data_IF_689654731199
#
_entry.id   IF_689654731199
#
_cell.length_a   1.000
_cell.length_b   1.000
_cell.length_c   1.000
_cell.angle_alpha   90.00
_cell.angle_beta   90.00
_cell.angle_gamma   90.00
#
_symmetry.space_group_name_H-M   'P 1'
#
loop_
_entity.id
_entity.type
_entity.pdbx_description
1 polymer ?
#
# COMPACT_ATOMS: atom_id res chain seq x y z
N UNK A 1 21.77 -26.64 17.16
CA UNK A 1 20.81 -25.78 16.28
C UNK A 1 20.55 -24.39 17.36
N UNK A 2 21.23 -23.11 16.88
CA UNK A 2 20.93 -21.85 17.00
C UNK A 2 19.73 -21.80 16.78
N UNK A 3 18.60 -20.94 17.76
CA UNK A 3 17.79 -20.21 18.10
C UNK A 3 18.28 -18.72 17.39
N UNK A 4 18.52 -18.82 16.07
CA UNK A 4 18.20 -17.33 15.49
C UNK A 4 16.49 -17.28 15.83
N UNK A 5 16.49 -16.38 16.42
CA UNK A 5 14.89 -15.66 16.57
C UNK A 5 14.16 -15.21 15.30
N UNK A 6 13.69 -15.96 14.48
CA UNK A 6 12.91 -15.67 13.38
C UNK A 6 12.27 -13.97 13.64
N UNK A 7 12.97 -13.37 13.71
CA UNK A 7 12.78 -11.66 13.75
C UNK A 7 11.87 -11.51 12.12
N UNK A 8 10.66 -11.67 12.79
CA UNK A 8 9.50 -11.11 11.78
C UNK A 8 9.88 -9.16 11.68
N UNK A 9 10.63 -8.89 10.89
CA UNK A 9 10.36 -7.33 9.93
C UNK A 9 9.51 -6.83 9.68
N UNK A 10 9.32 -5.50 9.54
CA UNK A 10 8.26 -4.59 9.87
C UNK A 10 8.57 -3.35 9.21
N UNK A 11 7.51 -3.33 8.02
CA UNK A 11 7.44 -1.66 7.55
C UNK A 11 6.61 -0.86 8.31
N UNK A 12 6.76 0.17 8.16
CA UNK A 12 5.49 1.39 8.61
C UNK A 12 4.76 1.58 6.73
N UNK A 13 3.54 1.99 7.73
CA UNK A 13 2.72 2.72 6.83
C UNK A 13 1.75 3.80 7.04
N UNK A 14 1.01 4.36 6.25
CA UNK A 14 0.71 5.95 6.73
C UNK A 14 -0.78 6.17 5.96
N UNK A 15 -2.17 5.92 6.67
CA UNK A 15 -2.82 6.83 6.33
C UNK A 15 -3.25 8.43 6.54
N UNK A 16 -3.97 8.99 5.69
CA UNK A 16 -4.45 10.14 6.24
C UNK A 16 -5.53 10.37 5.56
N UNK A 17 -6.68 10.91 6.36
CA UNK A 17 -7.85 10.90 6.37
C UNK A 17 -8.22 12.45 6.82
N UNK A 18 -8.72 13.21 5.24
CA UNK A 18 -9.53 14.21 6.26
C UNK A 18 -11.55 14.41 6.40
N UNK A 19 -11.77 14.95 7.17
CA UNK A 19 -12.97 14.93 7.62
C UNK A 19 -13.33 16.67 7.42
N UNK A 20 -14.91 16.74 7.12
CA UNK A 20 -15.56 18.07 7.30
C UNK A 20 -15.11 18.93 8.38
N UNK A 21 -15.82 17.90 9.17
CA UNK A 21 -15.45 18.79 10.53
C UNK A 21 -14.80 18.12 11.97
N UNK A 22 -15.32 17.45 12.97
CA UNK A 22 -13.83 16.49 13.69
C UNK A 22 -13.80 15.37 13.15
N UNK A 23 -12.38 14.69 13.79
CA UNK A 23 -12.25 13.60 13.54
C UNK A 23 -13.13 12.64 14.10
N UNK A 24 -14.08 11.43 14.29
CA UNK A 24 -14.27 10.46 14.46
C UNK A 24 -13.75 9.61 15.40
N UNK A 25 -14.52 9.27 16.14
CA UNK A 25 -13.89 8.00 17.69
C UNK A 25 -14.98 6.68 17.31
N UNK A 26 -14.27 5.58 17.07
CA UNK A 26 -13.17 5.71 16.09
C UNK A 26 -13.06 6.03 14.88
N UNK A 27 -11.80 6.13 14.48
CA UNK A 27 -11.39 6.22 13.07
C UNK A 27 -11.62 5.23 12.28
N UNK A 28 -12.23 5.30 10.86
CA UNK A 28 -12.15 4.34 10.47
C UNK A 28 -11.01 4.24 9.38
N UNK A 29 -10.06 2.75 8.99
CA UNK A 29 -9.60 2.70 7.69
C UNK A 29 -10.41 2.34 6.68
N UNK A 30 -10.08 2.51 5.55
CA UNK A 30 -10.47 1.68 4.41
C UNK A 30 -10.85 2.54 3.17
N UNK A 31 -10.66 3.71 3.23
CA UNK A 31 -11.13 4.70 2.32
C UNK A 31 -10.07 5.67 2.11
N UNK A 32 -9.43 4.98 0.81
CA UNK A 32 -8.17 6.32 0.83
C UNK A 32 -8.47 6.95 -0.28
N UNK A 33 -8.70 8.06 -0.16
CA UNK A 33 -8.16 9.54 -0.69
C UNK A 33 -6.89 10.23 -0.65
N UNK A 34 -6.30 9.62 -1.57
CA UNK A 34 -5.00 9.73 -1.59
C UNK A 34 -4.76 10.84 -2.66
N UNK A 35 -5.66 11.79 -3.01
CA UNK A 35 -5.68 12.31 -4.63
C UNK A 35 -5.12 11.85 -5.60
N UNK A 36 -6.04 10.76 -6.17
CA UNK A 36 -5.87 9.78 -6.98
C UNK A 36 -6.38 10.35 -8.18
N UNK A 37 -6.30 9.96 -9.30
CA UNK A 37 -6.91 10.84 -10.52
C UNK A 37 -8.29 10.14 -10.81
N UNK A 38 -9.45 10.69 -11.54
CA UNK A 38 -10.26 10.40 -11.71
C UNK A 38 -10.42 8.93 -12.66
N UNK A 39 -11.05 8.07 -12.50
CA UNK A 39 -10.82 6.51 -13.45
C UNK A 39 -9.76 5.70 -12.48
N UNK A 40 -8.81 5.72 -11.66
CA UNK A 40 -7.74 5.28 -11.26
C UNK A 40 -8.84 4.25 -9.81
N UNK A 41 -8.38 2.77 -10.04
CA UNK A 41 -9.00 1.58 -9.63
C UNK A 41 -7.62 1.43 -8.30
N UNK A 42 -8.12 1.60 -7.39
CA UNK A 42 -7.24 0.68 -6.26
C UNK A 42 -7.63 -0.87 -6.01
N UNK A 43 -6.85 -1.79 -5.03
CA UNK A 43 -7.44 -2.79 -4.86
C UNK A 43 -9.09 -2.91 -3.62
N UNK A 44 -9.19 -3.99 -4.30
CA UNK A 44 -10.17 -4.12 -2.92
C UNK A 44 -10.09 -5.00 -2.27
N UNK A 45 -9.52 -6.24 -2.01
CA UNK A 45 -9.38 -7.20 -1.03
C UNK A 45 -8.08 -6.86 0.17
N UNK A 46 -7.72 -5.37 0.38
CA UNK A 46 -6.88 -4.87 1.09
C UNK A 46 -6.88 -3.94 1.22
N UNK A 47 -6.45 -3.48 2.31
CA UNK A 47 -6.33 -1.88 2.97
C UNK A 47 -5.29 -1.65 2.26
N UNK A 48 -5.41 -0.03 1.69
CA UNK A 48 -4.45 0.70 0.80
C UNK A 48 -4.05 2.12 1.49
N UNK A 49 -3.15 2.16 1.59
CA UNK A 49 -2.12 3.17 2.70
C UNK A 49 -1.03 3.72 1.82
N UNK A 50 -0.48 4.91 2.78
CA UNK A 50 0.70 5.55 2.10
C UNK A 50 2.10 4.86 2.70
N UNK A 51 2.98 4.53 1.85
CA UNK A 51 4.23 3.78 1.92
C UNK A 51 5.81 4.72 1.69
N UNK A 52 6.27 4.40 2.64
CA UNK A 52 7.86 5.49 2.65
C UNK A 52 7.65 7.21 2.62
N UNK A 53 8.64 7.89 2.65
CA UNK A 53 8.95 9.01 2.41
C UNK A 53 8.58 9.78 1.31
N UNK A 54 8.41 8.67 0.13
CA UNK A 54 8.60 9.36 -1.45
C UNK A 54 7.17 9.72 -1.79
N UNK A 55 6.87 10.93 -1.83
CA UNK A 55 5.43 11.35 -2.28
C UNK A 55 4.54 11.27 -1.25
N UNK A 56 4.33 10.74 0.14
CA UNK A 56 4.09 10.75 1.17
C UNK A 56 3.87 11.84 1.64
N UNK A 57 4.94 12.64 1.70
CA UNK A 57 5.13 14.35 2.24
C UNK A 57 4.18 15.18 1.25
N UNK A 58 4.07 14.98 -0.11
CA UNK A 58 2.77 15.90 -0.86
C UNK A 58 1.75 15.42 -0.96
N UNK A 59 1.23 14.19 -0.29
CA UNK A 59 -0.13 13.92 -0.23
C UNK A 59 -0.92 14.48 1.09
N UNK A 60 0.39 14.49 2.38
CA UNK A 60 0.10 14.92 3.48
C UNK A 60 0.02 16.38 3.66
N UNK A 61 0.88 17.43 2.75
CA UNK A 61 0.60 18.66 2.46
C UNK A 61 -0.16 19.67 2.01
N UNK A 62 -0.76 18.51 0.67
CA UNK A 62 -1.88 18.73 0.05
C UNK A 62 -2.79 18.52 0.98
N UNK A 63 -3.08 17.61 2.19
CA UNK A 63 -3.71 17.17 2.79
C UNK A 63 -4.11 18.37 3.98
N UNK A 64 -2.77 19.01 4.72
CA UNK A 64 -3.18 19.96 5.62
C UNK A 64 -3.35 21.28 4.87
N UNK A 65 -3.19 21.54 3.87
CA UNK A 65 -3.45 22.53 3.05
C UNK A 65 -5.27 23.12 2.68
N UNK A 66 -6.01 21.83 2.12
CA UNK A 66 -7.28 21.29 2.17
C UNK A 66 -8.04 21.51 3.27
N UNK A 67 -7.89 20.97 4.31
CA UNK A 67 -8.04 20.74 5.66
C UNK A 67 -8.21 22.21 6.76
N UNK A 68 -6.97 23.06 5.85
CA UNK A 68 -6.67 24.92 6.57
C UNK A 68 -7.93 25.41 6.64
N UNK A 69 -8.83 25.17 5.75
CA UNK A 69 -9.51 26.16 4.98
C UNK A 69 -10.92 26.44 5.73
N UNK A 70 -11.23 24.52 5.89
CA UNK A 70 -11.97 23.72 6.78
C UNK A 70 -12.25 22.53 7.00
N UNK A 71 -12.09 22.34 8.32
CA UNK A 71 -12.04 20.79 8.80
C UNK A 71 -10.87 20.03 9.85
N UNK A 72 -10.56 18.51 9.63
CA UNK A 72 -10.15 17.96 10.59
C UNK A 72 -9.47 17.18 9.97
N UNK A 73 -7.91 17.00 10.72
CA UNK A 73 -7.04 15.82 9.78
C UNK A 73 -6.59 14.85 11.09
N UNK A 74 -7.12 13.52 10.38
CA UNK A 74 -6.32 12.23 11.61
C UNK A 74 -5.13 11.61 10.06
N UNK A 75 -4.11 11.38 11.05
CA UNK A 75 -2.73 10.74 10.41
C UNK A 75 -2.54 9.82 11.43
N UNK A 76 -2.97 8.47 10.50
CA UNK A 76 -2.61 7.21 11.17
C UNK A 76 -1.53 6.74 10.90
N UNK A 77 -0.36 6.54 11.70
CA UNK A 77 0.65 5.23 11.55
C UNK A 77 0.53 4.21 11.84
N UNK A 78 1.25 2.99 11.26
CA UNK A 78 1.59 1.84 11.65
C UNK A 78 2.22 1.03 11.66
N UNK A 79 2.87 0.24 11.97
CA UNK A 79 3.53 -1.23 11.60
C UNK A 79 3.22 -2.67 10.72
N UNK A 80 3.43 -3.13 9.47
CA UNK A 80 3.36 -4.12 9.25
C UNK A 80 3.83 -4.96 8.98
N UNK A 81 3.59 -6.45 9.89
CA UNK A 81 4.58 -7.19 9.55
C UNK A 81 4.77 -7.82 8.29
N UNK A 82 6.41 -8.21 7.78
CA UNK A 82 6.54 -8.61 6.19
C UNK A 82 7.21 -9.83 5.78
N UNK A 83 7.28 -10.63 7.41
CA UNK A 83 8.23 -11.55 7.21
C UNK A 83 9.50 -11.25 7.23
N UNK A 84 10.63 -12.18 6.85
CA UNK A 84 12.10 -11.87 6.97
C UNK A 84 12.62 -10.59 5.72
N UNK A 85 13.18 -9.63 6.21
CA UNK A 85 13.43 -8.31 5.27
C UNK A 85 14.51 -9.04 4.29
N UNK A 86 14.89 -8.95 2.77
CA UNK A 86 15.49 -9.47 2.07
C UNK A 86 16.18 -8.01 1.75
N UNK A 87 17.77 -7.74 2.53
CA UNK A 87 18.53 -6.43 1.50
C UNK A 87 18.70 -6.55 -0.03
N UNK A 88 18.67 -7.66 -0.15
CA UNK A 88 18.86 -7.62 -1.58
C UNK A 88 17.51 -7.21 -2.52
N UNK A 89 17.25 -7.48 -3.97
CA UNK A 89 16.21 -7.23 -4.56
C UNK A 89 15.53 -8.37 -4.44
N UNK A 90 14.05 -8.49 -4.38
CA UNK A 90 13.71 -9.51 -4.04
C UNK A 90 12.98 -10.27 -5.39
N UNK A 91 13.30 -11.57 -5.02
CA UNK A 91 13.10 -12.32 -6.64
C UNK A 91 11.83 -13.51 -5.98
N UNK A 92 11.09 -13.81 -7.06
CA UNK A 92 10.04 -14.64 -6.81
C UNK A 92 9.79 -15.80 -5.98
N UNK A 93 11.09 -16.75 -5.78
CA UNK A 93 12.02 -17.61 -4.92
C UNK A 93 12.14 -16.56 -3.38
N UNK A 94 12.22 -15.96 -3.18
CA UNK A 94 11.87 -15.55 -1.89
C UNK A 94 10.65 -15.02 -0.77
N UNK A 95 9.58 -15.21 -1.93
CA UNK A 95 8.32 -15.12 -1.72
C UNK A 95 8.12 -15.93 -0.35
N UNK A 96 8.37 -17.04 0.03
CA UNK A 96 8.08 -17.64 1.29
C UNK A 96 8.71 -16.94 2.35
N UNK A 97 10.06 -16.77 2.10
CA UNK A 97 10.35 -15.97 3.70
C UNK A 97 9.94 -14.33 3.71
N UNK A 98 9.99 -13.73 2.69
CA UNK A 98 9.59 -12.30 2.64
C UNK A 98 8.46 -11.86 1.81
N UNK A 99 6.95 -11.50 2.81
CA UNK A 99 6.16 -11.37 2.01
C UNK A 99 5.57 -10.20 1.90
N UNK A 100 6.36 -9.15 1.49
CA UNK A 100 6.92 -7.88 0.99
C UNK A 100 7.36 -7.24 -0.10
N UNK A 101 6.31 -7.32 -1.35
CA UNK A 101 6.81 -6.87 -2.51
C UNK A 101 7.06 -5.58 -2.96
N UNK A 102 8.24 -4.77 -2.79
CA UNK A 102 8.07 -3.50 -3.41
C UNK A 102 8.58 -2.86 -5.27
N UNK A 103 7.47 -2.32 -5.45
CA UNK A 103 7.39 -2.15 -6.98
C UNK A 103 8.02 -0.64 -7.58
N UNK A 104 8.59 -0.23 -8.25
CA UNK A 104 9.48 -0.99 -8.93
C UNK A 104 10.96 -1.29 -7.82
N UNK A 105 10.93 -0.72 -7.11
CA UNK A 105 12.76 -0.23 -6.14
C UNK A 105 13.03 -1.25 -5.96
N UNK A 106 12.30 -2.39 -5.54
CA UNK A 106 13.29 -3.52 -4.98
C UNK A 106 12.64 -4.75 -5.21
N UNK A 107 11.94 -5.30 -6.34
CA UNK A 107 11.91 -6.25 -7.43
C UNK A 107 13.26 -6.50 -8.34
N UNK A 108 13.48 -8.14 -8.72
CA UNK A 108 14.08 -8.33 -9.33
C UNK A 108 13.70 -8.25 -11.27
N UNK A 109 14.34 -8.06 -12.04
CA UNK A 109 13.86 -7.50 -13.01
C UNK A 109 13.08 -8.80 -13.49
N UNK A 110 13.06 -9.91 -13.37
CA UNK A 110 12.28 -11.37 -13.73
C UNK A 110 10.59 -11.36 -13.27
N UNK A 111 10.69 -10.95 -11.65
CA UNK A 111 10.32 -10.45 -10.99
C UNK A 111 9.05 -9.21 -11.88
N UNK A 112 9.73 -8.64 -12.20
CA UNK A 112 9.08 -7.10 -12.82
C UNK A 112 8.98 -7.62 -14.35
N UNK A 113 9.34 -8.62 -15.03
CA UNK A 113 8.54 -8.71 -16.12
C UNK A 113 7.56 -10.09 -16.12
N UNK A 114 8.00 -10.78 -14.87
CA UNK A 114 6.32 -11.95 -14.95
C UNK A 114 5.49 -11.07 -14.82
N UNK A 115 5.42 -10.19 -13.55
CA UNK A 115 4.32 -9.30 -13.28
C UNK A 115 3.67 -8.49 -14.45
N UNK A 116 4.78 -8.06 -15.43
CA UNK A 116 4.07 -7.47 -16.19
C UNK A 116 3.25 -8.37 -17.52
N UNK A 117 3.92 -9.77 -17.61
CA UNK A 117 3.44 -10.11 -19.01
C UNK A 117 2.03 -10.95 -18.30
N UNK A 118 1.82 -10.71 -16.98
CA UNK A 118 0.32 -10.88 -16.32
C UNK A 118 -0.45 -9.83 -16.26
N UNK A 119 0.11 -8.88 -16.07
CA UNK A 119 -0.88 -7.49 -15.98
C UNK A 119 -1.46 -7.28 -17.37
N UNK A 120 -0.20 -7.39 -18.30
CA UNK A 120 -0.89 -6.95 -19.63
C UNK A 120 -2.30 -8.56 -20.55
N UNK A 121 -1.78 -9.79 -19.95
CA UNK A 121 -3.01 -10.31 -20.21
C UNK A 121 -3.99 -10.41 -19.46
N UNK A 122 -4.09 -9.83 -18.28
CA UNK A 122 -5.59 -9.27 -17.42
C UNK A 122 -6.11 -7.80 -18.48
N UNK A 123 -4.96 -6.96 -18.99
CA UNK A 123 -5.92 -5.64 -19.43
C UNK A 123 -6.36 -6.01 -21.02
N UNK A 124 -5.78 -7.16 -21.45
CA UNK A 124 -6.10 -7.87 -22.78
C UNK A 124 -7.72 -8.31 -22.57
N UNK A 125 -8.12 -8.86 -21.63
CA UNK A 125 -9.43 -9.16 -21.10
C UNK A 125 -10.27 -8.59 -21.10
N UNK A 126 -10.08 -7.42 -20.32
CA UNK A 126 -10.92 -6.23 -19.73
C UNK A 126 -10.98 -5.04 -21.15
N UNK A 127 -10.33 -5.55 -22.15
CA UNK A 127 -10.07 -5.00 -23.67
C UNK A 127 -9.41 -3.72 -23.25
N UNK A 128 -8.06 -3.50 -22.78
CA UNK A 128 -7.55 -2.41 -21.74
C UNK A 128 -6.28 -2.24 -22.54
N UNK A 129 -5.43 -1.15 -23.25
CA UNK A 129 -4.31 -1.12 -23.80
C UNK A 129 -3.02 -2.19 -22.71
N UNK A 130 -1.95 -2.22 -23.44
CA UNK A 130 -1.12 -2.84 -23.01
C UNK A 130 0.08 -1.88 -21.90
N UNK A 131 0.59 -1.67 -21.19
CA UNK A 131 0.45 -1.50 -19.91
C UNK A 131 2.59 -1.55 -19.52
N UNK A 132 3.65 -0.61 -19.33
CA UNK A 132 4.68 -0.67 -18.51
C UNK A 132 4.75 -1.07 -17.35
N UNK A 133 3.49 -1.24 -16.51
CA UNK A 133 3.44 -1.87 -15.31
C UNK A 133 4.06 -3.26 -14.46
N UNK A 134 5.41 -3.24 -13.64
CA UNK A 134 5.04 -2.29 -12.48
C UNK A 134 6.27 -1.56 -12.87
N UNK A 135 7.25 -1.20 -14.08
CA UNK A 135 7.95 -0.58 -14.48
C UNK A 135 7.97 0.98 -14.83
N UNK A 136 6.44 1.28 -14.60
CA UNK A 136 5.73 2.54 -14.91
C UNK A 136 4.37 2.19 -14.11
N UNK A 137 3.58 3.44 -12.93
CA UNK A 137 2.71 3.53 -12.51
C UNK A 137 1.67 3.40 -13.37
N UNK A 138 0.31 2.33 -13.06
CA UNK A 138 -0.88 1.99 -13.73
C UNK A 138 -1.87 2.81 -13.05
N UNK A 139 -3.05 2.52 -13.62
CA UNK A 139 -4.70 3.21 -13.29
C UNK A 139 -5.27 1.93 -12.97
N UNK A 140 -4.65 0.97 -13.01
CA UNK A 140 -5.72 -0.28 -12.67
C UNK A 140 -5.24 -1.26 -11.90
N UNK A 141 -4.91 -0.89 -10.69
CA UNK A 141 -4.42 -1.31 -9.64
C UNK A 141 -5.40 -1.87 -8.96
N UNK A 142 -6.46 -1.84 -9.29
CA UNK A 142 -7.52 -3.51 -9.03
C UNK A 142 -6.96 -4.74 -8.87
N UNK A 143 -5.73 -4.33 -10.27
CA UNK A 143 -5.53 -6.11 -10.67
C UNK A 143 -4.43 -6.42 -9.78
N UNK A 144 -3.86 -5.85 -8.84
CA UNK A 144 -2.92 -6.27 -8.00
C UNK A 144 -4.03 -7.58 -6.96
N UNK A 145 -5.17 -7.20 -6.89
CA UNK A 145 -6.12 -7.88 -6.10
C UNK A 145 -6.10 -9.47 -6.73
N UNK A 146 -6.35 -9.72 -8.35
CA UNK A 146 -5.47 -10.93 -9.20
C UNK A 146 -4.62 -11.22 -8.95
N UNK A 147 -3.17 -10.32 -9.08
CA UNK A 147 -1.83 -10.75 -8.45
C UNK A 147 -2.02 -11.43 -7.48
N UNK A 148 -2.72 -10.94 -6.49
CA UNK A 148 -2.54 -11.39 -4.73
C UNK A 148 -2.68 -13.23 -4.65
N UNK A 149 -3.92 -13.27 -6.02
CA UNK A 149 -4.50 -14.23 -6.19
C UNK A 149 -3.94 -15.77 -6.76
N UNK A 150 -2.89 -15.21 -7.43
CA UNK A 150 -1.99 -16.13 -8.24
C UNK A 150 -0.83 -16.97 -7.96
N UNK A 151 -0.68 -17.60 -7.72
CA UNK A 151 1.12 -18.41 -7.06
C UNK A 151 1.93 -17.97 -7.91
N UNK A 152 3.05 -17.47 -7.41
CA UNK A 152 3.41 -17.26 -6.03
C UNK A 152 2.96 -16.07 -5.31
N UNK A 153 2.33 -15.09 -6.03
CA UNK A 153 2.52 -14.22 -5.64
C UNK A 153 0.92 -14.12 -4.08
N UNK A 154 0.15 -14.90 -4.23
CA UNK A 154 -0.40 -15.52 -3.29
C UNK A 154 0.25 -15.12 -1.65
N UNK A 155 1.35 -15.34 -1.72
CA UNK A 155 2.78 -15.50 -0.33
C UNK A 155 2.25 -13.76 -0.27
N UNK A 156 1.92 -13.02 -0.73
CA UNK A 156 2.36 -11.65 -0.41
C UNK A 156 1.30 -11.19 0.69
N UNK A 157 1.94 -10.58 1.68
CA UNK A 157 1.28 -9.80 2.30
C UNK A 157 1.00 -8.41 2.21
N UNK A 158 2.04 -7.81 1.47
CA UNK A 158 1.26 -6.68 1.01
C UNK A 158 2.51 -6.50 0.28
N UNK A 159 1.64 -5.21 -0.65
CA UNK A 159 2.64 -4.75 -2.06
C UNK A 159 2.68 -2.94 -2.22
N UNK A 160 3.63 -3.09 -1.89
CA UNK A 160 4.28 -1.41 -2.39
C UNK A 160 4.20 -1.15 -3.85
N UNK A 161 3.56 0.22 -4.48
CA UNK A 161 3.60 0.35 -5.84
C UNK A 161 3.42 1.81 -5.68
N UNK A 162 4.24 2.44 -7.20
CA UNK A 162 4.28 3.79 -7.25
C UNK A 162 2.91 3.97 -8.39
N UNK A 163 1.76 5.04 -7.42
CA UNK A 163 0.79 5.93 -7.92
C UNK A 163 1.38 7.18 -8.85
N UNK A 164 0.77 8.04 -9.97
CA UNK A 164 0.64 8.79 -10.44
C UNK A 164 -1.01 9.76 -9.24
N UNK A 165 -0.64 10.83 -8.81
CA UNK A 165 -1.43 11.06 -7.99
C UNK A 165 -1.80 12.78 -8.78
N UNK A 166 -3.18 13.66 -8.22
CA UNK A 166 -3.05 14.82 -8.83
C UNK A 166 -1.95 15.55 -8.07
N UNK A 167 -1.22 15.48 -7.14
CA UNK A 167 -0.36 16.29 -6.31
C UNK A 167 0.97 15.25 -6.62
N UNK A 168 1.19 14.56 -7.39
CA UNK A 168 2.59 14.42 -7.79
C UNK A 168 2.47 12.37 -8.14
N UNK A 169 4.14 12.41 -7.94
CA UNK A 169 4.29 10.70 -7.62
C UNK A 169 4.05 10.20 -6.23
N UNK A 170 3.25 9.58 -5.91
CA UNK A 170 3.32 9.28 -4.29
C UNK A 170 3.23 7.37 -4.35
N UNK A 171 3.83 6.99 -3.14
CA UNK A 171 3.57 5.27 -3.47
C UNK A 171 3.30 4.93 -2.50
N UNK A 172 2.26 4.32 -2.87
CA UNK A 172 1.48 3.48 -1.92
C UNK A 172 1.27 1.95 -1.43
N UNK A 173 1.10 1.30 -0.33
CA UNK A 173 0.93 0.22 -0.15
C UNK A 173 -0.36 -0.43 0.00
N UNK A 174 -0.55 -1.69 -0.62
CA UNK A 174 -1.92 -2.34 -0.48
C UNK A 174 -1.46 -3.89 0.87
N UNK A 175 -2.46 -3.50 2.03
CA UNK A 175 -2.40 -5.01 3.21
C UNK A 175 -3.06 -5.76 2.26
N UNK A 176 -2.91 -6.84 1.90
CA UNK A 176 -3.85 -8.35 1.65
C UNK A 176 -3.98 -8.84 2.97
N UNK A 177 -3.23 -9.30 3.99
CA UNK A 177 -3.15 -9.75 5.06
C UNK A 177 -3.46 -8.94 5.89
N UNK A 178 -4.62 -8.91 7.05
CA UNK A 178 -5.06 -7.64 7.91
C UNK A 178 -4.12 -8.22 8.96
N UNK A 179 -3.68 -9.28 9.59
CA UNK A 179 -3.23 -10.22 10.87
C UNK A 179 -1.88 -9.62 10.67
N UNK A 180 -1.31 -9.15 9.63
CA UNK A 180 -0.06 -8.67 9.52
C UNK A 180 -0.06 -7.24 10.08
N UNK A 181 -1.25 -6.37 10.59
CA UNK A 181 -0.95 -4.95 11.20
C UNK A 181 -0.49 -5.41 12.49
N UNK A 182 0.04 -4.65 13.26
CA UNK A 182 0.62 -4.65 14.82
C UNK A 182 -0.12 -3.70 14.74
N UNK A 183 -1.64 -4.28 15.96
CA UNK A 183 -2.26 -3.08 16.72
C UNK A 183 -2.18 -2.15 17.77
N UNK A 184 -0.82 -2.53 18.41
CA UNK A 184 -0.23 -1.94 19.32
C UNK A 184 1.25 -0.67 18.98
N UNK A 185 1.14 -0.59 17.93
CA UNK A 185 1.93 0.48 16.98
C UNK A 185 1.08 1.16 16.40
N UNK A 186 -0.28 0.96 16.29
CA UNK A 186 -1.41 2.14 15.80
C UNK A 186 -1.21 3.54 16.58
N UNK A 187 -0.85 4.51 15.78
CA UNK A 187 -0.40 5.82 16.45
C UNK A 187 -1.44 6.89 15.29
N UNK A 188 -2.13 7.17 16.34
CA UNK A 188 -2.76 9.03 15.43
C UNK A 188 -2.48 9.98 16.02
N UNK A 189 -2.09 10.56 14.95
CA UNK A 189 -1.11 12.14 15.52
C UNK A 189 -2.20 13.11 15.11
N UNK A 190 -1.51 14.49 14.85
CA UNK A 190 -1.25 14.58 16.34
C UNK A 190 -1.98 15.22 17.84
N UNK A 191 -2.14 14.27 19.15
CA UNK A 191 -3.20 15.09 20.27
C UNK A 191 -4.48 14.27 20.35
N UNK A 192 -4.85 13.37 19.23
CA UNK A 192 -5.90 12.85 19.41
C UNK A 192 -5.81 10.95 19.79
N UNK A 193 -6.74 11.70 21.38
CA UNK A 193 -7.15 9.92 21.63
C UNK A 193 -8.35 9.44 20.92
N UNK A 194 -8.15 8.03 20.01
CA UNK A 194 -9.39 7.77 19.45
C UNK A 194 -9.25 6.55 19.08
N UNK A 195 -10.02 5.49 18.86
CA UNK A 195 -9.87 4.50 18.44
C UNK A 195 -9.75 4.40 16.79
N UNK A 196 -8.75 2.96 16.43
CA UNK A 196 -8.80 2.70 14.97
C UNK A 196 -9.42 1.77 15.03
N UNK A 197 -10.48 1.76 13.52
CA UNK A 197 -11.47 0.27 13.22
C UNK A 197 -10.67 0.57 11.87
N UNK A 198 -10.38 -0.36 11.33
CA UNK A 198 -10.12 -1.35 10.12
C UNK A 198 -11.44 -1.54 9.37
N UNK A 199 -11.48 -1.22 8.12
CA UNK A 199 -12.66 -1.58 6.96
C UNK A 199 -11.68 -1.70 6.20
N UNK A 200 -12.21 -3.30 5.68
CA UNK A 200 -11.64 -4.09 3.94
C UNK A 200 -12.73 -3.66 3.63
N UNK A 201 -12.38 -3.42 2.08
CA UNK A 201 -13.60 -3.09 1.28
C UNK A 201 -13.75 -4.28 0.38
#
# INVERSE_FOLDING_TARGET
MSEKENQSSQIGAISVLRYPDQVPDPVVLGEPDFYQPPGMTLPKNGLTVLYGHRGSSNVLRASMLEVSEQGSLAIVSFKVSIGRWNPKKLKIEDLDECHFINLPSRASSDMMSDINEKWNAWLAEEGKPPEKFPRAPSENMHLLDRLVATPPYDQATAIAYDVKTTVGLAKFVTIFDPKAIDPDSVVVGPGLDVEVCLSFS
#
